data_IF_658600540431
#
_entry.id   IF_658600540431
#
_cell.length_a   1.000
_cell.length_b   1.000
_cell.length_c   1.000
_cell.angle_alpha   90.00
_cell.angle_beta   90.00
_cell.angle_gamma   90.00
#
_symmetry.space_group_name_H-M   'P 1'
#
loop_
_entity.id
_entity.type
_entity.pdbx_description
1 polymer ?
#
# COMPACT_ATOMS: atom_id res chain seq x y z
N UNK A 1 35.97 -26.90 35.27
CA UNK A 1 35.34 -26.17 35.88
C UNK A 1 35.64 -24.87 34.45
N UNK A 2 36.89 -24.26 33.76
CA UNK A 2 36.96 -23.93 32.50
C UNK A 2 35.87 -24.29 31.46
N UNK A 3 35.28 -25.03 31.26
CA UNK A 3 34.59 -25.58 29.91
C UNK A 3 33.31 -25.16 30.43
N UNK A 4 32.62 -25.05 31.52
CA UNK A 4 31.52 -25.04 32.22
C UNK A 4 31.34 -23.18 31.97
N UNK A 5 32.40 -22.61 32.85
CA UNK A 5 32.37 -21.23 32.48
C UNK A 5 31.98 -20.67 31.02
N UNK A 6 32.83 -21.36 29.92
CA UNK A 6 32.92 -21.12 28.23
C UNK A 6 31.30 -21.21 28.06
N UNK A 7 30.62 -22.62 28.31
CA UNK A 7 29.46 -22.18 27.74
C UNK A 7 28.67 -21.03 28.78
N UNK A 8 28.70 -20.68 29.79
CA UNK A 8 27.84 -19.92 30.63
C UNK A 8 28.40 -18.82 29.35
N UNK A 9 29.21 -18.44 29.27
CA UNK A 9 30.02 -16.80 28.85
C UNK A 9 29.29 -16.79 27.02
N UNK A 10 29.04 -18.07 26.72
CA UNK A 10 28.49 -17.95 25.33
C UNK A 10 27.06 -17.89 25.05
N UNK A 11 26.13 -18.54 26.06
CA UNK A 11 24.85 -18.14 26.33
C UNK A 11 24.63 -16.86 26.89
N UNK A 12 25.58 -16.05 27.77
CA UNK A 12 24.83 -14.95 27.86
C UNK A 12 24.96 -13.96 26.55
N UNK A 13 26.26 -14.13 25.94
CA UNK A 13 26.05 -13.22 24.66
C UNK A 13 25.06 -13.32 23.70
N UNK A 14 24.79 -14.53 23.83
CA UNK A 14 23.45 -15.06 22.77
C UNK A 14 22.09 -13.95 23.11
N UNK A 15 21.72 -13.79 24.35
CA UNK A 15 20.50 -12.82 24.70
C UNK A 15 20.75 -11.57 24.49
N UNK A 16 21.94 -10.97 24.16
CA UNK A 16 22.35 -9.23 23.65
C UNK A 16 21.60 -9.10 22.28
N UNK A 17 22.39 -10.39 21.26
CA UNK A 17 21.18 -10.44 20.40
C UNK A 17 20.06 -10.17 19.33
N UNK A 18 18.93 -9.92 20.83
CA UNK A 18 17.64 -10.21 20.56
C UNK A 18 16.75 -8.83 21.06
N UNK A 19 17.44 -7.87 21.46
CA UNK A 19 17.45 -6.03 21.20
C UNK A 19 17.98 -5.30 20.08
N UNK A 20 17.09 -6.27 18.76
CA UNK A 20 17.71 -4.99 17.38
C UNK A 20 16.85 -4.25 17.77
N UNK A 21 17.66 -3.00 17.26
CA UNK A 21 16.74 -1.58 17.51
C UNK A 21 16.53 -1.74 16.05
N UNK A 22 14.55 -1.19 16.26
CA UNK A 22 13.75 -1.03 15.15
C UNK A 22 13.43 0.28 15.13
N UNK A 23 12.97 0.79 13.94
CA UNK A 23 11.66 1.84 13.60
C UNK A 23 10.38 1.35 13.82
N UNK A 24 9.07 1.95 13.74
CA UNK A 24 7.85 1.98 13.54
C UNK A 24 7.18 3.24 12.27
N UNK A 25 6.76 2.80 11.23
CA UNK A 25 6.09 3.78 10.42
C UNK A 25 4.15 3.60 10.91
N UNK A 26 3.72 4.89 11.19
CA UNK A 26 2.24 4.50 11.98
C UNK A 26 1.85 5.89 10.75
N UNK A 27 -0.21 5.47 10.58
CA UNK A 27 -0.43 6.57 9.66
C UNK A 27 -1.70 6.55 9.85
N UNK A 28 -2.12 7.27 9.31
CA UNK A 28 -3.57 7.69 8.56
C UNK A 28 -3.78 8.03 6.73
N UNK A 29 -4.81 6.93 5.90
CA UNK A 29 -4.65 7.32 4.80
C UNK A 29 -6.46 7.42 4.63
N UNK A 30 -6.35 8.63 3.69
CA UNK A 30 -8.06 8.95 4.20
C UNK A 30 -8.20 8.95 2.38
N UNK A 31 -9.69 9.22 1.71
CA UNK A 31 -10.14 9.42 0.46
C UNK A 31 -9.92 11.13 0.32
N UNK A 32 -9.10 11.40 -0.88
CA UNK A 32 -9.08 12.81 -0.62
C UNK A 32 -10.09 13.81 -1.39
N UNK A 33 -10.78 13.19 -2.09
CA UNK A 33 -12.15 13.64 -3.01
C UNK A 33 -13.42 13.74 -1.63
N UNK A 34 -13.28 12.55 -0.97
CA UNK A 34 -14.38 12.36 -0.33
C UNK A 34 -14.46 12.75 0.89
N UNK A 35 -14.74 13.96 1.47
CA UNK A 35 -14.52 14.64 2.60
C UNK A 35 -13.37 14.23 3.82
N UNK A 36 -12.09 13.49 3.45
CA UNK A 36 -11.40 13.18 3.92
C UNK A 36 -11.78 12.06 4.79
N UNK A 37 -12.87 10.82 4.36
CA UNK A 37 -13.16 10.23 4.70
C UNK A 37 -12.06 8.74 4.69
N UNK A 38 -12.24 8.11 6.09
CA UNK A 38 -10.70 7.05 6.26
C UNK A 38 -11.05 5.86 5.30
N UNK A 39 -10.10 5.40 4.61
CA UNK A 39 -9.76 4.39 3.07
C UNK A 39 -9.62 3.06 4.37
N UNK A 40 -10.84 2.20 4.71
CA UNK A 40 -10.78 0.54 5.34
C UNK A 40 -9.87 0.03 4.27
N UNK A 41 -9.06 -1.18 4.92
CA UNK A 41 -8.35 -2.09 4.09
C UNK A 41 -7.21 -1.37 2.73
N UNK A 42 -6.74 -0.16 3.02
CA UNK A 42 -5.92 0.26 2.35
C UNK A 42 -4.58 -0.85 2.39
N UNK A 43 -3.75 -0.73 1.64
CA UNK A 43 -2.41 -2.09 1.60
C UNK A 43 -1.94 -0.68 1.61
N UNK A 44 -0.66 -1.23 2.16
CA UNK A 44 0.46 -0.10 3.16
C UNK A 44 1.59 -0.81 3.10
N UNK A 45 2.54 -0.05 2.47
CA UNK A 45 3.76 -1.20 2.25
C UNK A 45 5.24 -0.65 1.97
N UNK A 46 5.99 -1.10 2.39
CA UNK A 46 7.53 -0.45 1.71
C UNK A 46 8.11 -1.27 0.70
N UNK A 47 8.20 -0.29 -0.26
CA UNK A 47 8.80 -1.09 -1.38
C UNK A 47 9.75 -2.06 -0.94
N UNK A 48 9.96 -3.05 -2.12
CA UNK A 48 10.94 -4.27 -2.76
C UNK A 48 11.17 -5.00 -1.03
N UNK A 49 10.25 -4.82 -0.24
CA UNK A 49 10.65 -5.07 1.16
C UNK A 49 8.75 -6.49 1.62
N UNK A 50 9.01 -6.78 2.39
CA UNK A 50 7.76 -7.66 3.06
C UNK A 50 7.94 -6.81 4.09
N UNK A 51 8.05 -5.70 4.67
CA UNK A 51 7.15 -4.93 5.82
C UNK A 51 5.74 -4.82 4.50
N UNK A 52 4.41 -5.27 5.34
CA UNK A 52 3.64 -4.42 5.05
C UNK A 52 1.86 -4.59 5.93
N UNK A 53 1.09 -3.95 5.64
CA UNK A 53 -0.19 -3.82 6.27
C UNK A 53 -1.49 -3.47 5.84
N UNK A 54 -2.05 -3.33 6.42
CA UNK A 54 -3.39 -2.80 6.14
C UNK A 54 -4.12 -1.29 7.15
N UNK A 55 -4.74 -0.60 6.34
CA UNK A 55 -5.57 0.06 7.10
C UNK A 55 -6.49 -0.50 8.04
N UNK A 56 -6.89 0.07 9.29
CA UNK A 56 -8.07 0.15 9.94
C UNK A 56 -9.38 0.59 9.54
N UNK A 57 -10.58 0.42 10.13
CA UNK A 57 -12.21 0.65 10.46
C UNK A 57 -11.83 2.48 10.27
N UNK A 58 -10.93 3.00 10.90
CA UNK A 58 -10.33 4.37 11.10
C UNK A 58 -9.58 5.41 10.34
N UNK A 59 -9.11 3.98 8.97
CA UNK A 59 -8.08 4.45 8.32
C UNK A 59 -6.63 4.51 8.68
N UNK A 60 -6.22 4.09 9.89
CA UNK A 60 -4.97 4.07 10.25
C UNK A 60 -4.27 2.73 10.16
N UNK A 61 -3.01 3.24 10.25
CA UNK A 61 -1.99 1.53 9.76
C UNK A 61 -0.91 2.05 10.96
N UNK A 62 0.27 0.57 11.02
CA UNK A 62 1.09 0.54 11.57
C UNK A 62 1.94 -1.16 11.07
N UNK A 63 2.80 -0.27 10.68
CA UNK A 63 4.10 -1.28 10.35
C UNK A 63 5.39 -1.32 11.39
N UNK A 64 6.35 -2.18 12.53
CA UNK A 64 6.74 -2.28 13.41
C UNK A 64 7.54 -2.98 12.99
N UNK A 65 8.97 -2.70 13.71
CA UNK A 65 10.32 -3.78 13.40
C UNK A 65 10.76 -3.51 12.37
N UNK A 66 10.82 -2.45 11.86
CA UNK A 66 11.01 -2.07 10.48
C UNK A 66 12.81 -1.60 10.65
N UNK A 67 13.67 -2.52 9.80
CA UNK A 67 14.79 -1.83 10.00
C UNK A 67 15.19 -0.18 9.93
N UNK A 68 16.00 0.79 10.28
CA UNK A 68 16.46 2.23 10.05
C UNK A 68 17.13 2.13 8.74
N UNK A 69 16.78 3.25 7.82
CA UNK A 69 16.86 3.48 6.30
C UNK A 69 15.69 4.27 5.68
N UNK A 70 16.46 4.24 4.88
CA UNK A 70 15.42 5.43 3.77
C UNK A 70 14.74 4.26 2.67
N UNK A 71 12.74 4.48 2.74
CA UNK A 71 12.47 3.57 2.32
C UNK A 71 11.27 3.83 1.32
N UNK A 72 10.59 3.52 0.40
CA UNK A 72 9.41 4.21 -0.68
C UNK A 72 8.24 3.25 0.20
N UNK A 73 7.02 4.56 0.87
CA UNK A 73 5.93 3.94 1.11
C UNK A 73 4.94 3.79 -0.21
N UNK A 74 4.54 2.93 -0.66
CA UNK A 74 3.35 2.70 -1.20
C UNK A 74 1.88 2.01 -0.65
N UNK A 75 1.08 2.83 -1.21
CA UNK A 75 -0.18 3.43 -0.53
C UNK A 75 -1.31 2.87 -1.99
N UNK A 76 -1.69 1.96 -1.59
CA UNK A 76 -3.04 0.95 -2.76
C UNK A 76 -4.26 1.01 -1.93
N UNK A 77 -5.24 1.23 -2.99
CA UNK A 77 -6.41 0.68 -3.11
C UNK A 77 -7.49 0.61 -4.28
N UNK A 78 -8.43 -0.15 -4.19
CA UNK A 78 -9.29 -0.66 -5.53
C UNK A 78 -9.95 0.54 -6.01
N UNK A 79 -9.74 1.10 -7.05
CA UNK A 79 -10.48 2.21 -7.24
C UNK A 79 -9.85 3.41 -7.00
N UNK A 80 -8.46 3.33 -7.09
CA UNK A 80 -7.81 4.56 -6.63
C UNK A 80 -6.41 4.95 -6.98
N UNK A 81 -5.95 5.66 -7.36
CA UNK A 81 -4.49 5.75 -7.72
C UNK A 81 -3.31 5.68 -6.66
N UNK A 82 -2.53 4.82 -6.89
CA UNK A 82 -1.56 4.46 -6.22
C UNK A 82 -0.60 5.72 -5.92
N UNK A 83 -0.32 5.72 -4.70
CA UNK A 83 1.27 6.96 -3.96
C UNK A 83 1.96 6.02 -3.06
N UNK A 84 3.22 7.21 -3.58
CA UNK A 84 4.48 6.55 -3.45
C UNK A 84 4.64 7.62 -2.66
N UNK A 85 5.51 7.34 -1.57
CA UNK A 85 6.03 8.45 -0.72
C UNK A 85 7.90 8.10 -0.10
N UNK A 86 8.57 9.10 -0.27
CA UNK A 86 9.51 8.57 0.53
C UNK A 86 9.62 8.69 1.82
N UNK A 87 10.35 8.16 3.14
CA UNK A 87 9.92 7.72 4.17
C UNK A 87 11.58 7.37 4.96
N UNK A 88 11.58 8.36 5.88
CA UNK A 88 12.86 7.84 6.62
C UNK A 88 12.46 6.90 7.99
N UNK A 89 13.05 6.14 8.08
CA UNK A 89 12.60 5.16 9.96
C UNK A 89 14.07 5.61 10.70
N UNK A 90 13.69 5.80 11.71
CA UNK A 90 14.73 6.59 13.00
C UNK A 90 14.50 5.12 13.38
N UNK A 91 15.75 5.22 14.18
CA UNK A 91 15.81 4.15 15.28
C UNK A 91 14.67 3.92 16.82
N UNK A 92 14.06 3.58 16.98
CA UNK A 92 13.73 3.72 17.77
C UNK A 92 12.60 4.66 18.19
N UNK A 93 12.13 4.99 17.09
CA UNK A 93 11.15 6.08 16.36
C UNK A 93 10.12 5.51 15.89
N UNK A 94 8.59 6.10 15.71
CA UNK A 94 7.45 5.68 15.05
C UNK A 94 7.53 7.05 14.31
N UNK A 95 7.73 7.18 12.91
CA UNK A 95 7.56 7.95 11.43
C UNK A 95 6.31 8.14 11.62
N UNK A 96 5.11 8.94 11.44
CA UNK A 96 3.61 9.39 11.68
C UNK A 96 3.29 9.82 9.89
N UNK A 97 2.47 9.52 9.20
CA UNK A 97 2.17 9.77 7.92
C UNK A 97 0.79 9.74 7.59
N UNK A 98 0.58 10.90 7.29
CA UNK A 98 -1.05 10.93 6.79
C UNK A 98 -1.33 11.31 5.30
N UNK A 99 -1.97 10.69 4.58
CA UNK A 99 -2.11 10.72 3.45
C UNK A 99 -3.26 10.86 2.76
N UNK A 100 -3.91 11.06 1.62
CA UNK A 100 -5.09 11.32 0.70
C UNK A 100 -5.01 10.56 -0.66
N UNK A 101 -5.34 9.31 -0.81
CA UNK A 101 -5.65 8.55 -1.97
C UNK A 101 -6.43 9.20 -3.01
N UNK A 102 -6.60 9.78 -4.22
CA UNK A 102 -7.23 9.98 -5.42
C UNK A 102 -8.07 8.79 -6.15
N UNK A 103 -9.41 9.01 -6.59
CA UNK A 103 -9.94 8.09 -7.48
C UNK A 103 -9.85 8.03 -8.66
N UNK A 104 -9.83 6.48 -8.73
CA UNK A 104 -9.48 6.46 -10.36
C UNK A 104 -10.43 7.26 -11.65
N UNK A 105 -10.11 8.11 -12.23
CA UNK A 105 -10.96 8.44 -13.35
C UNK A 105 -11.23 7.44 -14.31
N UNK A 106 -12.54 7.33 -14.57
CA UNK A 106 -13.24 6.32 -15.60
C UNK A 106 -13.17 6.95 -16.48
N UNK A 107 -12.02 6.14 -17.93
CA UNK A 107 -12.39 6.65 -19.22
C UNK A 107 -13.19 7.13 -19.50
N UNK A 108 -14.38 8.12 -20.14
CA UNK A 108 -15.15 8.00 -20.61
C UNK A 108 -15.27 7.63 -22.25
N UNK A 109 -16.67 6.67 -22.39
CA UNK A 109 -16.82 6.10 -23.58
C UNK A 109 -17.00 6.89 -24.73
N UNK A 110 -15.97 8.29 -25.81
CA UNK A 110 -16.44 8.56 -26.84
C UNK A 110 -17.44 8.33 -27.55
N UNK A 111 -18.71 8.49 -27.41
CA UNK A 111 -19.88 8.01 -28.43
C UNK A 111 -19.62 8.61 -29.63
N UNK A 112 -19.04 9.55 -29.63
CA UNK A 112 -18.64 9.70 -30.92
C UNK A 112 -17.66 9.38 -32.06
N UNK A 113 -17.52 8.36 -31.58
CA UNK A 113 -16.15 7.15 -32.34
C UNK A 113 -17.59 5.79 -32.28
N UNK A 114 -18.40 5.73 -32.05
CA UNK A 114 -19.30 4.82 -32.50
C UNK A 114 -20.15 4.86 -34.34
N UNK A 115 -19.23 4.90 -34.78
CA UNK A 115 -19.32 4.44 -36.35
C UNK A 115 -20.59 3.63 -36.67
N UNK A 116 -21.90 4.40 -36.52
CA UNK A 116 -22.78 3.69 -37.18
C UNK A 116 -22.81 4.01 -38.76
N UNK A 117 -22.00 3.22 -39.27
CA UNK A 117 -22.12 2.72 -41.10
C UNK A 117 -23.61 2.81 -41.22
N UNK A 118 -24.07 3.04 -41.89
CA UNK A 118 -25.45 2.85 -42.20
C UNK A 118 -26.23 2.21 -43.26
N UNK A 119 -24.65 1.94 -44.52
CA UNK A 119 -24.88 0.62 -45.52
C UNK A 119 -25.26 -0.92 -45.02
N UNK A 120 -25.41 -1.41 -43.85
CA UNK A 120 -25.73 -2.91 -43.90
C UNK A 120 -26.62 -3.16 -43.63
N UNK A 121 -28.24 -2.20 -43.47
CA UNK A 121 -29.60 -2.17 -43.32
C UNK A 121 -29.96 -2.18 -44.66
N UNK A 122 -29.86 -2.69 -45.60
CA UNK A 122 -30.55 -3.28 -46.86
C UNK A 122 -30.43 -4.74 -47.21
N UNK A 123 -30.54 -5.53 -46.78
CA UNK A 123 -30.76 -6.68 -47.26
C UNK A 123 -31.94 -7.49 -46.59
N UNK A 124 -33.10 -7.33 -46.28
CA UNK A 124 -34.61 -8.41 -45.83
C UNK A 124 -35.73 -7.66 -46.39
N UNK A 125 -35.46 -7.10 -47.54
CA UNK A 125 -37.50 -6.66 -47.83
C UNK A 125 -37.22 -7.22 -49.55
N UNK A 126 -36.92 -8.70 -49.54
CA UNK A 126 -37.13 -8.77 -51.20
C UNK A 126 -37.29 -10.37 -51.20
N UNK A 127 -38.32 -11.28 -50.76
CA UNK A 127 -39.28 -12.29 -51.48
C UNK A 127 -40.14 -12.15 -50.81
N UNK A 128 -41.27 -11.77 -51.47
CA UNK A 128 -42.91 -12.33 -51.62
C UNK A 128 -43.44 -11.92 -52.94
N UNK A 129 -43.62 -11.95 -53.86
CA UNK A 129 -43.73 -12.30 -54.91
C UNK A 129 -45.53 -13.26 -54.77
#
# INVERSE_FOLDING_TARGET
MMKQLLITVVTLISTITFAQSTGAITGKVLNAEMFNEPLLMAAVSLKNTDWSTHTNFNGNFEITDVAPGEYTLLVRFLGYEEMELPVVISLNESTYIQCGLQAKALPTIDLAQVNTNPKQIKLASKSEQ
#
